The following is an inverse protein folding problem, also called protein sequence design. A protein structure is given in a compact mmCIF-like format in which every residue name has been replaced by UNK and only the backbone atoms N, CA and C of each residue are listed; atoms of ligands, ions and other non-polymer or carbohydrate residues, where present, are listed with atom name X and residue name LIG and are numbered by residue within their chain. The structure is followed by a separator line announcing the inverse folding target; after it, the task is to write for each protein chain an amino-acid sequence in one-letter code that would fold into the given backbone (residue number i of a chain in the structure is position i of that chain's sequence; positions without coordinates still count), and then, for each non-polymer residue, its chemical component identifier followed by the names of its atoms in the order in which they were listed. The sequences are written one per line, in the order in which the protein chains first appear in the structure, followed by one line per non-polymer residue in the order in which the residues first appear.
data_IF_725791378003
#
_entry.id   IF_725791378003
#
_cell.length_a   1.000
_cell.length_b   1.000
_cell.length_c   1.000
_cell.angle_alpha   90.00
_cell.angle_beta   90.00
_cell.angle_gamma   90.00
#
_symmetry.space_group_name_H-M   'P 1'
#
loop_
_entity.id
_entity.type
_entity.pdbx_description
1 polymer ?
#
# COMPACT_ATOMS: atom_id res chain seq x y z
N UNK A 1 6.32 -1.36 0.33
CA UNK A 1 5.88 -0.49 -0.11
C UNK A 1 5.20 0.80 0.43
N UNK A 2 6.45 1.10 1.35
CA UNK A 2 6.15 2.14 2.24
C UNK A 2 7.27 3.27 2.20
N UNK A 3 8.02 3.17 0.98
CA UNK A 3 9.03 4.27 0.56
C UNK A 3 9.64 4.84 1.73
N UNK A 4 9.87 6.42 1.92
CA UNK A 4 10.00 6.82 2.95
C UNK A 4 9.31 7.17 4.07
N UNK A 5 8.65 6.93 3.89
CA UNK A 5 7.71 6.73 5.18
C UNK A 5 6.17 7.67 5.36
N UNK A 6 6.84 8.32 4.44
CA UNK A 6 5.44 9.42 4.08
C UNK A 6 3.99 9.42 4.92
N UNK A 7 3.38 8.01 4.68
CA UNK A 7 2.14 7.82 4.65
C UNK A 7 1.84 7.62 6.51
N UNK A 8 2.73 6.17 6.93
CA UNK A 8 2.78 6.04 7.93
C UNK A 8 3.02 7.90 9.18
N UNK A 9 3.77 8.12 8.97
CA UNK A 9 4.17 9.70 9.56
C UNK A 9 3.09 10.65 9.45
N UNK A 10 2.24 10.16 8.57
CA UNK A 10 0.69 11.20 8.65
C UNK A 10 -0.21 10.72 9.34
N UNK A 11 -0.52 9.06 9.09
CA UNK A 11 -1.14 8.66 10.03
C UNK A 11 -0.44 9.06 11.44
N UNK A 12 0.53 8.79 12.01
CA UNK A 12 1.14 8.79 13.04
C UNK A 12 0.75 10.51 13.96
N UNK A 13 0.69 11.43 12.81
CA UNK A 13 0.22 12.57 13.16
C UNK A 13 -1.38 13.18 13.40
N UNK A 14 -1.84 12.46 12.88
CA UNK A 14 -3.53 12.55 13.27
C UNK A 14 -3.82 11.60 14.33
N UNK A 15 -3.18 10.62 14.40
CA UNK A 15 -3.48 9.26 15.24
C UNK A 15 -2.19 8.88 16.23
N UNK A 16 -1.99 10.10 17.62
CA UNK A 16 -0.47 9.63 18.28
C UNK A 16 -0.40 8.48 18.94
N UNK A 17 -1.72 8.37 19.05
CA UNK A 17 -1.58 6.44 20.13
C UNK A 17 -1.36 5.42 18.56
N UNK A 18 -2.15 5.80 17.79
CA UNK A 18 -1.39 4.38 16.55
C UNK A 18 -0.21 4.16 16.83
N UNK A 19 0.07 3.06 16.90
CA UNK A 19 0.98 1.64 16.63
C UNK A 19 1.22 0.83 15.55
N UNK A 20 2.22 0.13 15.03
CA UNK A 20 2.15 -0.73 13.59
C UNK A 20 3.46 -1.05 12.96
N UNK A 21 3.52 -1.29 12.02
CA UNK A 21 4.52 -1.74 11.02
C UNK A 21 4.51 -0.97 10.02
N UNK A 22 5.63 -0.60 9.61
CA UNK A 22 6.23 -0.57 8.26
C UNK A 22 7.09 -0.98 7.51
N UNK A 23 6.72 -1.30 6.40
CA UNK A 23 7.39 -2.36 5.61
C UNK A 23 7.82 -1.95 4.00
N UNK A 24 9.43 -1.91 3.86
CA UNK A 24 9.79 -1.13 2.64
C UNK A 24 10.95 -2.46 2.41
N UNK A 25 10.83 -2.65 1.07
CA UNK A 25 12.09 -3.28 0.54
C UNK A 25 13.34 -3.15 0.04
N UNK A 26 12.63 -1.65 -0.32
CA UNK A 26 14.38 -1.26 -1.19
C UNK A 26 15.20 -0.23 -0.13
N UNK A 27 16.81 -1.12 0.44
CA UNK A 27 17.26 -0.41 1.31
C UNK A 27 17.35 1.18 1.20
N UNK A 28 17.85 1.63 0.05
CA UNK A 28 17.71 2.90 0.17
C UNK A 28 16.42 3.91 0.27
N UNK A 29 15.70 3.22 0.23
CA UNK A 29 14.14 4.19 0.88
C UNK A 29 14.35 3.37 2.03
N UNK A 30 14.13 2.24 2.51
CA UNK A 30 14.31 2.01 4.13
C UNK A 30 15.21 2.58 4.67
N UNK A 31 16.28 2.97 4.09
CA UNK A 31 17.01 4.12 5.40
C UNK A 31 16.67 5.45 5.83
N UNK A 32 15.57 5.97 4.57
CA UNK A 32 14.87 6.80 4.88
C UNK A 32 13.61 7.01 5.96
N UNK A 33 12.96 5.87 5.56
CA UNK A 33 12.12 5.20 6.37
C UNK A 33 12.31 4.95 7.83
N UNK A 34 13.37 4.68 8.14
CA UNK A 34 13.93 4.43 9.71
C UNK A 34 14.23 5.85 9.93
N UNK A 35 14.72 7.32 9.34
CA UNK A 35 15.19 8.27 10.04
C UNK A 35 13.37 8.91 10.36
N UNK A 36 13.12 9.05 9.17
CA UNK A 36 11.31 9.50 9.32
C UNK A 36 10.85 8.94 10.20
N UNK A 37 10.39 7.64 10.50
CA UNK A 37 9.96 7.03 11.60
C UNK A 37 10.52 7.09 13.11
N UNK A 38 11.95 7.44 13.36
CA UNK A 38 12.44 7.82 14.41
C UNK A 38 12.06 9.14 14.81
N UNK A 39 11.93 10.47 13.69
CA UNK A 39 11.31 11.92 14.16
C UNK A 39 9.89 12.02 14.16
N UNK A 40 8.87 11.04 13.79
CA UNK A 40 7.78 11.41 13.51
C UNK A 40 6.70 10.16 14.23
N UNK A 41 6.94 9.33 13.70
CA UNK A 41 6.21 8.30 14.13
C UNK A 41 7.23 6.98 14.67
N UNK A 42 7.51 7.16 16.37
CA UNK A 42 7.79 6.37 17.05
C UNK A 42 7.41 5.09 17.20
N UNK A 43 6.13 5.31 16.98
CA UNK A 43 5.46 3.76 17.81
C UNK A 43 4.98 3.00 16.35
N UNK A 44 5.79 3.62 15.30
CA UNK A 44 5.71 2.49 13.51
C UNK A 44 7.31 1.63 14.05
N UNK A 45 7.14 0.62 13.38
CA UNK A 45 8.46 0.07 13.46
C UNK A 45 8.64 -0.23 11.76
N UNK A 46 9.70 0.13 11.64
CA UNK A 46 10.16 -0.05 10.23
C UNK A 46 10.84 -0.95 10.12
N UNK A 47 10.36 -1.91 9.11
CA UNK A 47 10.60 -3.33 8.84
C UNK A 47 11.04 -3.79 7.28
N UNK A 48 11.78 -4.37 7.25
CA UNK A 48 12.47 -4.57 5.95
C UNK A 48 12.46 -5.89 5.66
N UNK A 49 11.17 -6.19 4.35
CA UNK A 49 10.72 -7.13 3.88
C UNK A 49 10.27 -6.98 2.24
N UNK A 50 9.76 -7.98 1.77
CA UNK A 50 9.33 -8.07 0.68
C UNK A 50 7.61 -7.81 0.79
N UNK A 51 6.46 -7.79 0.42
CA UNK A 51 5.49 -7.72 0.47
C UNK A 51 4.64 -8.74 -0.57
N UNK A 52 5.68 -8.76 -1.16
CA UNK A 52 4.89 -10.06 -2.38
C UNK A 52 5.44 -11.87 -1.77
N UNK A 53 6.20 -11.51 -0.85
CA UNK A 53 6.69 -12.83 0.27
C UNK A 53 5.60 -13.67 0.72
N UNK A 54 4.92 -14.27 0.54
CA UNK A 54 3.66 -15.25 1.20
C UNK A 54 4.25 -15.86 2.78
N UNK A 55 5.37 -15.92 2.86
CA UNK A 55 6.22 -16.47 3.89
C UNK A 55 6.40 -15.62 5.21
N UNK A 56 6.76 -14.36 4.51
CA UNK A 56 6.98 -12.55 5.25
C UNK A 56 5.51 -12.17 5.68
N UNK A 57 4.81 -12.33 4.68
CA UNK A 57 3.27 -11.84 4.96
C UNK A 57 2.75 -12.49 6.08
N UNK A 58 2.71 -13.86 6.61
CA UNK A 58 2.17 -14.86 7.31
C UNK A 58 2.74 -14.67 8.79
N UNK A 59 3.71 -13.82 9.00
CA UNK A 59 4.69 -13.22 10.16
C UNK A 59 3.99 -12.31 11.11
N UNK A 60 2.73 -11.72 9.97
CA UNK A 60 1.84 -10.00 10.68
C UNK A 60 0.49 -10.59 11.43
N UNK A 61 -0.05 -10.66 12.12
CA UNK A 61 -1.45 -10.63 12.22
C UNK A 61 -2.29 -9.48 12.59
N UNK A 62 -3.79 -9.28 13.14
CA UNK A 62 -4.66 -8.61 14.26
C UNK A 62 -4.18 -6.83 13.82
N UNK A 63 -3.77 -6.91 12.81
CA UNK A 63 -4.43 -5.29 12.48
C UNK A 63 -5.14 -4.55 11.91
N UNK A 64 -5.94 -3.54 12.57
CA UNK A 64 -7.16 -2.87 12.31
C UNK A 64 -7.16 -2.37 11.29
N UNK A 65 -6.08 -1.81 10.09
CA UNK A 65 -5.66 -1.30 9.05
C UNK A 65 -4.16 -1.94 8.35
N UNK A 66 -4.65 -2.28 7.23
CA UNK A 66 -3.47 -2.18 6.77
C UNK A 66 -3.52 -0.98 4.99
N UNK A 67 -2.29 0.23 4.31
CA UNK A 67 -2.20 0.57 3.76
C UNK A 67 -1.58 0.06 2.79
N UNK A 68 -1.66 0.31 2.05
CA UNK A 68 -0.60 -0.03 0.66
C UNK A 68 -0.48 1.13 -0.55
N UNK A 69 0.68 2.07 -1.17
CA UNK A 69 0.62 2.56 -2.36
C UNK A 69 1.37 1.55 -3.19
N UNK A 70 1.08 0.34 -3.50
CA UNK A 70 2.14 -0.03 -4.47
C UNK A 70 1.94 0.34 -5.88
N UNK A 71 3.19 0.10 -6.41
CA UNK A 71 3.79 0.67 -8.20
C UNK A 71 2.57 -0.10 -8.71
N UNK A 72 2.07 0.42 -9.62
CA UNK A 72 0.92 0.34 -10.44
C UNK A 72 0.66 1.19 -11.72
N UNK A 73 2.22 1.35 -12.83
CA UNK A 73 1.84 1.61 -13.84
C UNK A 73 1.90 0.42 -15.07
N UNK A 74 1.53 0.64 -15.99
CA UNK A 74 1.48 0.05 -16.77
C UNK A 74 3.43 -0.38 -17.77
N UNK A 75 3.08 -1.17 -18.38
CA UNK A 75 4.17 -1.15 -19.17
C UNK A 75 4.37 0.29 -20.37
N UNK A 76 3.13 0.26 -20.99
CA UNK A 76 2.68 1.40 -22.07
C UNK A 76 3.30 2.76 -21.13
N UNK A 77 2.79 3.13 -19.76
CA UNK A 77 2.86 4.19 -18.83
C UNK A 77 4.38 4.23 -18.74
N UNK A 78 5.07 3.47 -18.53
CA UNK A 78 6.38 3.42 -18.53
C UNK A 78 7.39 4.03 -19.31
N UNK A 79 6.64 4.10 -20.50
CA UNK A 79 7.60 4.40 -21.52
C UNK A 79 6.77 5.95 -22.09
N UNK A 80 5.87 6.43 -21.48
CA UNK A 80 5.44 7.66 -21.58
C UNK A 80 5.59 8.68 -20.31
N UNK A 81 6.62 8.32 -18.95
CA UNK A 81 6.58 8.90 -17.99
C UNK A 81 7.16 10.21 -17.69
N UNK A 82 6.50 11.09 -17.41
CA UNK A 82 6.77 12.66 -16.91
C UNK A 82 7.84 12.59 -16.46
N UNK A 83 8.81 13.88 -17.03
CA UNK A 83 10.10 14.15 -16.36
C UNK A 83 10.71 14.05 -14.81
N UNK A 84 9.30 14.68 -14.30
CA UNK A 84 9.48 14.26 -12.31
C UNK A 84 9.34 12.95 -12.18
N UNK A 85 8.86 12.11 -12.60
CA UNK A 85 8.69 10.76 -12.58
C UNK A 85 9.36 9.43 -12.98
N UNK A 86 10.27 9.91 -13.90
CA UNK A 86 11.20 9.31 -14.59
C UNK A 86 12.97 9.03 -13.70
N UNK A 87 12.59 9.74 -12.74
CA UNK A 87 13.82 9.83 -11.75
C UNK A 87 13.59 8.89 -10.56
N UNK A 88 12.07 8.64 -10.11
CA UNK A 88 11.74 7.12 -9.24
C UNK A 88 12.28 5.86 -9.96
N UNK A 89 12.70 5.15 -9.13
CA UNK A 89 13.23 3.66 -9.61
C UNK A 89 12.27 2.97 -10.31
N UNK A 90 12.21 2.50 -11.16
CA UNK A 90 11.54 1.26 -12.10
C UNK A 90 10.36 0.63 -10.84
N UNK A 91 11.29 0.21 -10.39
CA UNK A 91 10.67 -1.19 -8.98
C UNK A 91 9.59 -0.08 -8.20
N UNK A 92 9.42 1.09 -8.01
CA UNK A 92 8.46 2.24 -7.19
C UNK A 92 7.46 1.89 -8.09
N UNK A 93 7.49 1.95 -9.83
CA UNK A 93 6.38 2.68 -10.70
C UNK A 93 5.65 1.75 -11.32
N UNK A 94 6.77 0.47 -11.96
CA UNK A 94 6.26 -0.87 -12.39
C UNK A 94 5.14 -1.84 -11.96
N UNK A 95 3.87 -2.05 -12.13
CA UNK A 95 2.90 -2.77 -11.31
C UNK A 95 2.20 -3.68 -12.33
N UNK A 96 3.25 -4.60 -12.97
CA UNK A 96 3.04 -5.37 -14.05
C UNK A 96 2.09 -4.80 -15.39
N UNK A 97 1.80 -6.23 -16.61
CA UNK A 97 1.27 -5.50 -17.85
C UNK A 97 0.05 -4.78 -17.70
N UNK A 98 -0.73 -5.08 -17.00
CA UNK A 98 -1.89 -4.00 -16.55
C UNK A 98 -2.22 -3.39 -15.14
N UNK A 99 -0.86 -2.88 -14.49
CA UNK A 99 -0.96 -2.28 -13.53
C UNK A 99 -1.15 -3.05 -12.45
N UNK A 100 -1.81 -4.47 -12.30
CA UNK A 100 -2.26 -4.89 -11.21
C UNK A 100 -1.82 -5.91 -10.23
N UNK A 101 -0.58 -6.31 -10.31
CA UNK A 101 0.17 -7.50 -9.42
C UNK A 101 0.20 -7.02 -8.40
N UNK A 102 0.77 -6.30 -7.77
CA UNK A 102 0.61 -5.57 -6.56
C UNK A 102 -0.70 -6.27 -5.68
N UNK A 103 -1.64 -5.07 -6.23
CA UNK A 103 -2.92 -5.42 -5.97
C UNK A 103 -3.32 -7.08 -5.76
N UNK A 104 -3.31 -8.42 -6.60
CA UNK A 104 -3.52 -9.14 -6.67
C UNK A 104 -3.00 -9.73 -5.56
N UNK A 105 -1.47 -9.80 -5.65
CA UNK A 105 -0.95 -10.98 -4.18
C UNK A 105 -0.69 -10.18 -3.04
N UNK A 106 -0.39 -8.51 -3.14
CA UNK A 106 -0.76 -7.90 -1.53
C UNK A 106 -2.17 -8.40 -1.17
N UNK A 107 -3.15 -8.32 -1.63
CA UNK A 107 -4.46 -9.05 -1.37
C UNK A 107 -4.68 -10.10 -0.63
N UNK A 108 -4.20 -10.61 -1.59
CA UNK A 108 -4.14 -12.41 -1.33
C UNK A 108 -3.57 -13.07 -0.14
N UNK A 109 -2.18 -12.42 0.09
CA UNK A 109 -1.40 -12.58 0.91
C UNK A 109 -1.77 -11.74 2.60
N UNK A 110 -1.92 -10.69 2.28
CA UNK A 110 -1.99 -9.85 3.18
C UNK A 110 -3.55 -9.65 4.30
N UNK A 111 -4.31 -10.65 3.09
CA UNK A 111 -5.61 -10.57 4.14
C UNK A 111 -5.83 -11.32 5.59
N UNK A 112 -4.80 -11.91 5.67
CA UNK A 112 -5.23 -12.69 6.72
C UNK A 112 -4.11 -12.33 8.30
N UNK A 113 -3.13 -10.71 7.41
CA UNK A 113 -2.98 -10.28 8.97
C UNK A 113 -4.04 -9.05 9.46
N UNK A 114 -5.01 -8.88 8.83
CA UNK A 114 -6.08 -8.34 9.47
C UNK A 114 -6.75 -8.77 10.67
N UNK A 115 -7.10 -7.87 11.61
CA UNK A 115 -8.08 -8.57 12.44
C UNK A 115 -9.27 -7.95 11.45
N UNK A 116 -9.98 -9.54 12.34
CA UNK A 116 -11.87 -8.76 12.33
C UNK A 116 -12.12 -7.22 11.95
N UNK A 117 -13.11 -7.47 10.52
CA UNK A 117 -13.42 -5.71 10.40
C UNK A 117 -12.31 -5.05 10.34
N UNK A 118 -10.99 -5.41 10.27
CA UNK A 118 -9.81 -4.81 9.55
C UNK A 118 -10.09 -4.51 7.83
N UNK A 119 -9.73 -3.57 7.93
CA UNK A 119 -9.98 -2.72 6.48
C UNK A 119 -8.33 -2.78 5.47
N UNK A 120 -8.42 -3.22 4.51
CA UNK A 120 -7.08 -3.44 3.34
C UNK A 120 -7.56 -1.79 2.39
N UNK A 121 -6.37 -0.74 2.65
CA UNK A 121 -6.30 0.29 1.84
C UNK A 121 -5.79 0.72 0.59
N UNK A 122 -6.10 1.01 -0.15
CA UNK A 122 -5.08 0.95 -1.59
C UNK A 122 -5.12 2.35 -2.34
N UNK A 123 -3.87 2.90 -2.46
CA UNK A 123 -3.92 4.22 -3.09
C UNK A 123 -3.56 3.89 -4.55
N UNK A 124 -4.62 4.28 -5.53
CA UNK A 124 -5.03 3.07 -6.87
C UNK A 124 -3.78 4.47 -8.31
N UNK A 125 -3.53 3.77 -8.99
CA UNK A 125 -3.68 4.59 -10.49
C UNK A 125 -5.31 5.25 -10.99
N UNK A 126 -5.16 6.22 -12.05
CA UNK A 126 -6.50 6.61 -12.49
C UNK A 126 -6.78 5.67 -13.45
N UNK A 127 -8.02 5.34 -13.72
CA UNK A 127 -8.72 4.27 -14.03
C UNK A 127 -8.84 2.91 -13.76
N UNK A 128 -8.14 2.79 -12.05
CA UNK A 128 -7.45 1.12 -11.58
C UNK A 128 -8.92 0.55 -10.56
N UNK A 129 -10.31 1.81 -10.57
CA UNK A 129 -10.69 1.56 -9.27
C UNK A 129 -11.85 0.50 -9.52
N UNK A 130 -12.44 0.22 -10.31
CA UNK A 130 -13.39 -0.95 -10.45
C UNK A 130 -12.51 -2.31 -11.14
N UNK A 131 -11.27 -2.12 -11.15
CA UNK A 131 -10.52 -3.72 -10.85
C UNK A 131 -10.08 -3.97 -9.96
N UNK A 132 -10.05 -2.70 -8.93
CA UNK A 132 -8.88 -2.84 -7.39
C UNK A 132 -10.08 -3.29 -6.81
N UNK A 133 -11.19 -2.68 -7.08
CA UNK A 133 -12.50 -3.23 -5.99
C UNK A 133 -13.40 -4.68 -6.43
N UNK A 134 -12.83 -5.27 -7.97
CA UNK A 134 -13.16 -6.60 -8.04
C UNK A 134 -12.35 -7.30 -6.81
N UNK A 135 -10.44 -7.05 -7.25
CA UNK A 135 -9.76 -7.97 -6.98
C UNK A 135 -10.20 -7.76 -4.97
N UNK A 136 -10.05 -6.80 -4.69
CA UNK A 136 -11.07 -7.05 -2.88
C UNK A 136 -12.28 -7.85 -2.67
N UNK A 137 -13.11 -7.84 -4.01
CA UNK A 137 -14.11 -8.63 -3.72
C UNK A 137 -14.11 -10.16 -3.55
N UNK A 138 -13.43 -10.29 -4.78
CA UNK A 138 -12.95 -12.07 -5.47
C UNK A 138 -11.96 -12.55 -4.12
N UNK A 139 -11.63 -11.88 -3.15
CA UNK A 139 -10.74 -12.16 -2.03
C UNK A 139 -11.48 -11.83 -0.70
N UNK A 140 -12.75 -12.16 -1.09
CA UNK A 140 -14.16 -12.10 0.07
C UNK A 140 -13.87 -10.42 1.12
N UNK A 141 -12.98 -9.60 0.74
CA UNK A 141 -13.30 -8.41 0.94
C UNK A 141 -15.09 -7.88 0.81
N UNK A 142 -15.71 -7.55 1.85
CA UNK A 142 -17.15 -6.57 2.06
C UNK A 142 -16.56 -5.09 2.09
N UNK A 143 -17.94 -4.89 2.14
CA UNK A 143 -18.03 -2.78 2.16
C UNK A 143 -16.78 -2.08 1.22
N UNK A 144 -16.71 -2.50 0.21
CA UNK A 144 -15.45 -1.87 -0.87
C UNK A 144 -16.14 -0.53 -1.15
N UNK A 145 -14.94 0.39 -0.52
CA UNK A 145 -15.60 1.76 -0.60
C UNK A 145 -14.63 2.42 -1.41
N UNK A 146 -14.85 3.41 -2.62
CA UNK A 146 -13.79 4.44 -3.12
C UNK A 146 -14.29 5.59 -2.96
N UNK A 147 -12.40 6.48 -2.66
CA UNK A 147 -12.38 8.28 -2.65
C UNK A 147 -12.00 8.85 -3.27
N UNK A 148 -12.52 9.66 -3.86
CA UNK A 148 -11.63 10.96 -4.70
C UNK A 148 -11.00 11.98 -4.40
N UNK A 149 -9.83 12.23 -4.56
CA UNK A 149 -8.87 13.57 -3.94
C UNK A 149 -9.16 14.75 -4.55
N UNK A 150 -8.94 15.83 -4.05
CA UNK A 150 -9.05 16.48 -4.16
C UNK A 150 -9.65 17.77 -5.86
N UNK A 151 -8.96 16.96 -6.87
CA UNK A 151 -9.35 16.94 -8.36
C UNK A 151 -10.91 16.33 -8.51
N UNK A 152 -11.51 15.06 -7.58
CA UNK A 152 -12.28 14.44 -8.09
C UNK A 152 -11.82 13.36 -8.54
N UNK A 153 -10.77 12.77 -8.76
CA UNK A 153 -10.13 11.85 -9.49
C UNK A 153 -10.17 10.63 -8.01
N UNK A 154 -10.79 9.36 -8.70
CA UNK A 154 -10.28 8.31 -7.65
C UNK A 154 -9.29 8.01 -7.55
N UNK A 155 -8.71 7.90 -5.91
CA UNK A 155 -7.47 7.47 -5.56
C UNK A 155 -7.13 6.90 -4.67
N UNK A 156 -8.00 6.44 -3.75
CA UNK A 156 -8.61 5.38 -2.94
C UNK A 156 -9.38 4.37 -3.10
N UNK A 157 -9.14 3.04 -2.94
CA UNK A 157 -10.00 2.02 -2.85
C UNK A 157 -9.60 1.64 -1.61
N UNK A 158 -10.80 0.94 -1.01
CA UNK A 158 -10.38 0.26 0.41
C UNK A 158 -11.87 -0.75 0.57
N UNK A 159 -11.80 -2.01 0.74
CA UNK A 159 -12.20 -2.82 1.59
C UNK A 159 -12.10 -3.36 2.90
N UNK A 160 -13.55 -3.86 3.53
CA UNK A 160 -13.80 -4.04 4.57
C UNK A 160 -13.60 -6.04 4.94
N UNK A 161 -12.86 -6.52 6.30
CA UNK A 161 -12.43 -7.90 6.28
C UNK A 161 -13.93 -8.46 6.77
N UNK A 162 -14.62 -10.02 6.31
CA UNK A 162 -15.50 -9.81 6.77
C UNK A 162 -15.66 -10.81 8.56
N UNK A 163 -16.46 -10.65 8.86
CA UNK A 163 -15.80 -11.49 10.66
C UNK A 163 -15.70 -13.00 10.10
#
# INVERSE_FOLDING_TARGET
CSGSGCIPAAIAAHLPQVTGAAVERESAAFCYLKQNLQQYAKKIEPIQGDVLDAMFANTFSGYDMITCNPPYLTETDMQVLQPEVAFEPETALYGGADGLDFYRVVTAYWKNALATDGWLVYEIGMGQEQDVAEILRQNGFSEVVQRVDASGIVRLVAGQQNP
#
